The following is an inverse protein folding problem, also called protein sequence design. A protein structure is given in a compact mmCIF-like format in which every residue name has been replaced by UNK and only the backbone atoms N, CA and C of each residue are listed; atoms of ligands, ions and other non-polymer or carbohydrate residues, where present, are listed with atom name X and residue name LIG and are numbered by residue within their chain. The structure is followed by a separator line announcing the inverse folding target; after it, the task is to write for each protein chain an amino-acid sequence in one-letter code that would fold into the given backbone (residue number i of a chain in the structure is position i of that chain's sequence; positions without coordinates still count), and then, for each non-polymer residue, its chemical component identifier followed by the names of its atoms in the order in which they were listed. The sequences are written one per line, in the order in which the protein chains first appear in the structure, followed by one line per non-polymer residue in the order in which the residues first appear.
data_IF_908683623571
#
_entry.id   IF_908683623571
#
_cell.length_a   1.000
_cell.length_b   1.000
_cell.length_c   1.000
_cell.angle_alpha   90.00
_cell.angle_beta   90.00
_cell.angle_gamma   90.00
#
_symmetry.space_group_name_H-M   'P 1'
#
loop_
_entity.id
_entity.type
_entity.pdbx_description
1 polymer ?
#
# COMPACT_ATOMS: atom_id res chain seq x y z
N UNK A 1 4.11 4.12 -15.25
CA UNK A 1 3.87 5.04 -16.18
C UNK A 1 3.15 6.49 -14.90
N UNK A 2 3.10 7.67 -15.43
CA UNK A 2 2.76 8.48 -14.78
C UNK A 2 0.73 9.07 -14.24
N UNK A 3 -0.01 7.93 -15.19
CA UNK A 3 -0.68 8.22 -14.53
C UNK A 3 -1.11 7.49 -13.76
N UNK A 4 -0.27 6.06 -13.74
CA UNK A 4 -0.56 4.62 -12.53
C UNK A 4 0.10 5.68 -11.14
N UNK A 5 1.35 6.38 -11.36
CA UNK A 5 1.56 7.10 -9.94
C UNK A 5 0.40 7.93 -9.61
N UNK A 6 -0.58 8.41 -10.32
CA UNK A 6 -1.40 9.67 -10.34
C UNK A 6 -2.23 8.86 -9.42
N UNK A 7 -3.11 7.97 -10.03
CA UNK A 7 -3.97 7.18 -9.51
C UNK A 7 -3.55 6.36 -8.20
N UNK A 8 -2.54 6.26 -7.70
CA UNK A 8 -2.08 5.23 -6.63
C UNK A 8 -1.96 6.34 -5.51
N UNK A 9 -1.39 8.01 -5.70
CA UNK A 9 -1.44 8.78 -4.83
C UNK A 9 -2.83 9.40 -4.43
N UNK A 10 -3.93 9.02 -5.34
CA UNK A 10 -5.02 10.06 -5.23
C UNK A 10 -6.13 9.09 -4.05
N UNK A 11 -5.62 8.51 -2.99
CA UNK A 11 -6.52 7.70 -2.45
C UNK A 11 -5.67 7.70 -0.60
N UNK A 12 -6.48 8.42 0.04
CA UNK A 12 -5.63 8.83 1.31
C UNK A 12 -4.84 7.89 1.82
N UNK A 13 -5.70 6.27 1.81
CA UNK A 13 -5.31 5.16 2.18
C UNK A 13 -3.86 4.27 2.12
N UNK A 14 -3.84 4.80 0.66
CA UNK A 14 -2.46 4.18 -0.36
C UNK A 14 -1.41 5.54 0.56
N UNK A 15 -2.10 6.72 0.19
CA UNK A 15 -0.67 7.28 0.73
C UNK A 15 0.00 7.50 2.22
N UNK A 16 -1.22 7.18 3.11
CA UNK A 16 -0.68 6.61 4.61
C UNK A 16 -0.64 5.24 4.38
N UNK A 17 -0.46 4.35 3.47
CA UNK A 17 0.29 3.09 3.44
C UNK A 17 1.81 3.44 3.14
N UNK A 18 2.44 4.37 2.27
CA UNK A 18 3.17 4.79 1.86
C UNK A 18 4.45 5.59 3.34
N UNK A 19 3.42 5.99 4.09
CA UNK A 19 3.89 6.91 4.95
C UNK A 19 4.54 5.54 6.18
N UNK A 20 3.51 4.82 5.84
CA UNK A 20 4.14 3.56 7.10
C UNK A 20 5.24 3.03 6.83
N UNK A 21 5.36 2.80 5.37
CA UNK A 21 6.49 2.06 4.85
C UNK A 21 7.50 2.87 4.68
N UNK A 22 7.61 4.26 5.31
CA UNK A 22 8.81 5.15 5.20
C UNK A 22 9.66 4.34 6.28
N UNK A 23 9.38 4.10 7.19
CA UNK A 23 9.94 3.49 8.59
C UNK A 23 10.36 2.23 8.61
N UNK A 24 10.27 1.38 7.54
CA UNK A 24 10.26 -0.01 7.52
C UNK A 24 9.37 -0.97 6.52
N UNK A 25 10.03 -2.33 6.79
CA UNK A 25 9.04 -2.98 6.22
C UNK A 25 7.67 -3.42 7.01
N UNK A 26 7.10 -3.89 6.30
CA UNK A 26 5.66 -3.92 7.22
C UNK A 26 5.36 -5.10 6.23
N UNK A 27 4.83 -6.27 6.88
CA UNK A 27 3.97 -7.46 6.07
C UNK A 27 2.46 -6.58 5.83
N UNK A 28 2.17 -7.46 4.86
CA UNK A 28 0.22 -7.39 4.99
C UNK A 28 -0.86 -6.97 5.97
N UNK A 29 -0.45 -7.93 6.63
CA UNK A 29 -1.03 -8.05 8.22
C UNK A 29 -1.09 -6.65 8.58
N UNK A 30 0.55 -6.23 8.87
CA UNK A 30 0.91 -5.47 9.80
C UNK A 30 0.47 -4.02 9.37
N UNK A 31 0.22 -3.81 8.06
CA UNK A 31 -0.31 -2.63 7.27
C UNK A 31 -2.01 -2.54 8.09
N UNK A 32 -2.30 -3.84 7.60
CA UNK A 32 -3.70 -3.64 7.88
C UNK A 32 -4.11 -3.77 9.21
N UNK A 33 -3.45 -3.64 10.18
CA UNK A 33 -3.80 -3.15 11.63
C UNK A 33 -3.98 -1.85 11.46
N UNK A 34 -3.64 -1.00 10.88
CA UNK A 34 -3.15 0.46 11.01
C UNK A 34 -4.61 0.49 10.47
N UNK A 35 -5.52 0.39 10.08
CA UNK A 35 -6.45 0.16 9.65
C UNK A 35 -8.30 -0.23 9.70
N UNK A 36 -9.02 0.36 9.93
CA UNK A 36 -10.66 -0.29 9.78
C UNK A 36 -11.04 -0.56 9.01
N UNK A 37 -10.42 -1.02 7.87
CA UNK A 37 -10.79 -1.54 6.32
C UNK A 37 -10.28 -3.30 6.33
N UNK A 38 -11.05 -3.98 5.51
CA UNK A 38 -10.64 -5.31 5.25
C UNK A 38 -9.26 -5.51 4.41
N UNK A 39 -9.08 -7.23 5.03
CA UNK A 39 -7.91 -7.09 4.44
C UNK A 39 -8.06 -7.37 2.54
N UNK A 40 -8.67 -7.61 2.57
CA UNK A 40 -9.23 -7.41 0.94
C UNK A 40 -8.79 -6.34 0.40
N UNK A 41 -9.62 -5.30 0.88
CA UNK A 41 -9.35 -3.90 0.46
C UNK A 41 -7.59 -3.36 0.81
N UNK A 42 -7.26 -3.93 1.73
CA UNK A 42 -6.02 -3.39 2.17
C UNK A 42 -4.83 -4.15 0.60
N UNK A 43 -5.24 -5.79 0.59
CA UNK A 43 -4.68 -6.01 -0.90
C UNK A 43 -4.56 -5.54 -2.01
N UNK A 44 -6.11 -4.83 -2.19
CA UNK A 44 -6.04 -4.46 -3.57
C UNK A 44 -5.55 -3.00 -3.22
N UNK A 45 -5.20 -2.38 -2.52
CA UNK A 45 -4.35 -0.60 -2.44
C UNK A 45 -3.14 -1.42 -2.52
N UNK A 46 -2.46 -2.41 -1.89
CA UNK A 46 -1.25 -2.96 -2.30
C UNK A 46 -0.85 -2.83 -3.56
N UNK A 47 -1.69 -4.02 -4.14
CA UNK A 47 -1.87 -4.09 -5.81
C UNK A 47 -1.51 -2.97 -6.50
N UNK A 48 -2.35 -1.89 -6.38
CA UNK A 48 -2.17 -0.51 -7.28
C UNK A 48 -0.79 0.39 -6.98
N UNK A 49 -0.61 -0.04 -5.64
CA UNK A 49 1.00 0.81 -5.24
C UNK A 49 2.11 0.17 -6.18
N UNK A 50 1.92 -1.40 -5.95
CA UNK A 50 2.82 -2.33 -6.34
C UNK A 50 2.95 -2.13 -8.06
N UNK A 51 1.90 -1.56 -8.39
CA UNK A 51 1.63 -1.56 -10.21
C UNK A 51 2.31 -0.30 -10.57
N UNK A 52 2.37 0.34 -9.60
CA UNK A 52 2.71 2.30 -10.06
C UNK A 52 4.43 2.00 -9.25
N UNK A 53 5.19 0.70 -9.49
CA UNK A 53 6.36 0.91 -8.81
C UNK A 53 6.30 1.76 -7.47
N UNK A 54 5.75 1.95 -6.69
CA UNK A 54 5.95 2.94 -5.36
C UNK A 54 6.60 1.86 -4.00
N UNK A 55 6.04 0.84 -4.33
CA UNK A 55 6.24 0.00 -3.48
C UNK A 55 7.24 -1.86 -3.90
N UNK A 56 7.65 -2.64 -3.45
CA UNK A 56 8.27 -3.67 -3.78
C UNK A 56 7.14 -4.58 -3.09
N UNK A 57 7.38 -6.00 -3.39
CA UNK A 57 6.90 -7.03 -3.31
C UNK A 57 6.97 -7.06 -1.61
N UNK A 58 5.93 -7.29 -0.87
CA UNK A 58 6.31 -7.29 0.31
C UNK A 58 6.39 -9.46 0.71
N UNK A 59 6.99 -9.42 1.17
CA UNK A 59 7.08 -11.05 2.01
C UNK A 59 5.96 -10.66 3.09
N UNK A 60 5.26 -12.30 2.93
CA UNK A 60 4.25 -12.31 4.14
C UNK A 60 5.28 -12.67 5.36
N UNK A 61 4.57 -12.02 6.20
CA UNK A 61 5.10 -12.08 7.77
C UNK A 61 4.68 -13.42 8.52
#
# INVERSE_FOLDING_TARGET
GIQDTLKALADPIRREILNLLKNGRLSAGEICAHFSVTGASISRHLAILKEADLIRNQREG
#
